data_IF_407206155024
#
_entry.id   IF_407206155024
#
_cell.length_a   1.000
_cell.length_b   1.000
_cell.length_c   1.000
_cell.angle_alpha   90.00
_cell.angle_beta   90.00
_cell.angle_gamma   90.00
#
_symmetry.space_group_name_H-M   'P 1'
#
loop_
_entity.id
_entity.type
_entity.pdbx_description
1 polymer ?
#
# COMPACT_ATOMS: atom_id res chain seq x y z
N UNK A 1 10.26 -15.51 21.23
CA UNK A 1 11.00 -16.30 22.53
C UNK A 1 10.04 -17.64 23.01
N UNK A 2 8.64 -17.61 22.15
CA UNK A 2 7.50 -18.12 22.64
C UNK A 2 6.87 -19.55 21.85
N UNK A 3 7.98 -19.32 21.01
CA UNK A 3 8.70 -20.53 19.80
C UNK A 3 7.62 -20.93 18.50
N UNK A 4 6.50 -19.67 19.03
CA UNK A 4 5.38 -19.10 17.32
C UNK A 4 6.68 -18.86 16.47
N UNK A 5 5.21 -18.72 14.96
CA UNK A 5 5.45 -18.10 14.12
C UNK A 5 4.71 -17.02 14.13
N UNK A 6 4.96 -15.47 13.66
CA UNK A 6 4.34 -14.84 13.18
C UNK A 6 4.78 -14.27 11.69
N UNK A 7 3.49 -13.39 11.19
CA UNK A 7 3.63 -13.67 9.93
C UNK A 7 3.06 -12.37 10.07
N UNK A 8 4.08 -10.65 9.25
CA UNK A 8 3.57 -9.83 9.13
C UNK A 8 3.39 -9.48 7.66
N UNK A 9 2.84 -8.52 7.40
CA UNK A 9 2.74 -8.16 5.57
C UNK A 9 2.22 -8.89 5.26
N UNK A 10 0.74 -9.56 5.70
CA UNK A 10 0.58 -10.59 4.53
C UNK A 10 -1.25 -10.06 4.16
N UNK A 11 -0.91 -8.71 3.70
CA UNK A 11 -2.44 -8.26 2.57
C UNK A 11 -1.62 -8.33 1.30
N UNK A 12 -2.50 -6.92 0.61
CA UNK A 12 -1.86 -6.87 -0.67
C UNK A 12 -0.48 -5.96 -0.72
N UNK A 13 -0.28 -5.01 -0.44
CA UNK A 13 0.46 -4.25 0.01
C UNK A 13 1.30 -4.02 1.43
N UNK A 14 1.98 -4.34 2.19
CA UNK A 14 2.53 -5.85 1.67
C UNK A 14 1.72 -6.42 1.88
N UNK A 15 2.40 -7.77 0.97
CA UNK A 15 2.06 -9.23 1.00
C UNK A 15 2.23 -9.75 -0.27
N UNK A 16 0.77 -9.70 -1.35
CA UNK A 16 0.97 -10.04 -2.41
C UNK A 16 1.85 -9.12 -3.46
N UNK A 17 2.17 -8.05 -3.58
CA UNK A 17 3.12 -7.23 -4.32
C UNK A 17 4.75 -8.17 -4.38
N UNK A 18 5.00 -8.58 -3.21
CA UNK A 18 6.18 -8.96 -2.47
C UNK A 18 5.63 -10.85 -3.26
N UNK A 19 4.67 -11.06 -2.95
CA UNK A 19 4.86 -12.45 -3.93
C UNK A 19 4.99 -12.44 -5.19
N UNK A 20 4.26 -11.17 -6.02
CA UNK A 20 4.64 -10.76 -7.34
C UNK A 20 6.10 -10.83 -7.84
N UNK A 21 6.97 -10.34 -7.08
CA UNK A 21 8.33 -9.61 -6.64
C UNK A 21 9.05 -10.79 -7.14
N UNK A 22 8.91 -12.31 -5.99
CA UNK A 22 9.26 -13.25 -5.45
C UNK A 22 9.14 -14.23 -7.10
N UNK A 23 7.74 -14.32 -7.49
CA UNK A 23 7.75 -15.17 -8.47
C UNK A 23 8.71 -14.57 -9.82
N UNK A 24 8.22 -13.30 -9.91
CA UNK A 24 9.11 -12.96 -10.92
C UNK A 24 10.73 -12.84 -11.10
N UNK A 25 11.58 -12.98 -10.00
CA UNK A 25 12.64 -13.36 -9.85
C UNK A 25 13.00 -14.98 -9.54
N UNK A 26 12.02 -15.74 -9.58
CA UNK A 26 12.44 -17.07 -9.44
C UNK A 26 12.08 -17.41 -10.65
N UNK A 27 11.14 -16.61 -11.56
CA UNK A 27 10.67 -17.84 -12.89
C UNK A 27 10.98 -16.98 -14.14
N UNK A 28 11.27 -15.67 -13.55
CA UNK A 28 11.67 -15.17 -15.41
C UNK A 28 13.11 -13.86 -15.17
N UNK A 29 13.73 -14.05 -13.77
CA UNK A 29 14.77 -13.04 -14.08
C UNK A 29 16.42 -14.33 -13.24
N UNK A 30 17.60 -13.92 -13.90
CA UNK A 30 18.50 -14.28 -13.34
C UNK A 30 18.93 -13.09 -12.08
N UNK A 31 18.76 -11.80 -12.55
CA UNK A 31 18.82 -10.72 -11.67
C UNK A 31 17.85 -9.61 -11.45
N UNK A 32 17.44 -9.29 -10.03
CA UNK A 32 16.63 -8.12 -9.85
C UNK A 32 17.26 -6.88 -9.68
N UNK A 33 16.84 -6.27 -11.00
CA UNK A 33 17.46 -4.68 -10.74
C UNK A 33 16.37 -3.41 -10.06
N UNK A 34 15.90 -3.58 -10.37
CA UNK A 34 14.55 -2.27 -10.20
C UNK A 34 13.01 -3.03 -10.50
N UNK A 35 12.83 -2.05 -8.97
CA UNK A 35 11.13 -2.41 -8.48
C UNK A 35 10.28 -1.24 -8.21
N UNK A 36 9.10 -0.94 -8.97
CA UNK A 36 8.65 0.11 -9.02
C UNK A 36 7.27 -0.67 -8.68
N UNK A 37 6.50 -0.91 -7.21
CA UNK A 37 5.15 -1.54 -6.76
C UNK A 37 4.30 0.10 -6.55
N UNK A 38 3.35 -0.11 -7.45
CA UNK A 38 2.45 0.87 -8.10
C UNK A 38 0.82 0.71 -7.43
N UNK A 39 0.09 1.77 -6.70
CA UNK A 39 -0.49 1.27 -6.43
C UNK A 39 -2.01 2.04 -6.93
N UNK A 40 -3.10 1.89 -7.22
CA UNK A 40 -4.23 3.01 -7.66
C UNK A 40 -5.68 2.10 -7.35
N UNK A 41 -6.24 2.96 -6.58
CA UNK A 41 -7.82 3.22 -6.34
C UNK A 41 -8.28 4.04 -7.03
N UNK A 42 -8.82 3.81 -8.15
CA UNK A 42 -9.31 4.52 -9.31
C UNK A 42 -11.19 4.72 -8.77
N UNK A 43 -11.52 4.67 -7.67
CA UNK A 43 -12.89 4.54 -7.55
C UNK A 43 -13.17 5.58 -6.43
N UNK A 44 -14.70 5.76 -6.55
CA UNK A 44 -15.76 6.88 -5.86
C UNK A 44 -16.73 6.22 -5.39
N UNK A 45 -16.46 6.71 -4.01
CA UNK A 45 -17.47 6.31 -2.86
C UNK A 45 -18.40 7.64 -2.63
N UNK A 46 -18.20 8.88 -3.37
CA UNK A 46 -19.18 9.83 -3.31
C UNK A 46 -18.88 10.34 -2.22
N UNK A 47 -17.69 10.32 -1.37
CA UNK A 47 -17.67 11.45 -0.04
C UNK A 47 -16.27 12.23 -0.76
N UNK A 48 -16.51 13.44 -0.09
CA UNK A 48 -15.39 14.79 -0.56
C UNK A 48 -14.29 14.07 0.12
N UNK A 49 -13.98 13.02 1.43
CA UNK A 49 -13.17 13.03 1.93
C UNK A 49 -13.62 11.59 2.76
N UNK A 50 -12.84 10.72 3.05
CA UNK A 50 -13.18 9.53 3.34
C UNK A 50 -11.56 8.70 2.86
N UNK A 51 -11.24 7.44 4.21
CA UNK A 51 -10.00 6.86 3.71
C UNK A 51 -10.62 5.06 3.75
N UNK A 52 -10.03 4.66 2.55
CA UNK A 52 -10.56 3.19 2.56
C UNK A 52 -10.09 2.26 3.09
N UNK A 53 -9.28 2.31 4.42
CA UNK A 53 -8.45 1.52 5.23
C UNK A 53 -8.25 2.68 6.46
N UNK A 54 -7.81 1.90 7.76
CA UNK A 54 -7.76 2.79 8.91
C UNK A 54 -6.93 4.35 8.64
N UNK A 55 -8.19 5.23 9.03
CA UNK A 55 -7.39 6.38 8.74
C UNK A 55 -6.49 7.20 9.38
N UNK A 56 -6.06 6.85 10.57
CA UNK A 56 -4.84 7.40 11.33
C UNK A 56 -3.51 6.95 10.16
N UNK A 57 -3.47 5.30 10.01
CA UNK A 57 -2.13 4.82 9.30
C UNK A 57 -2.39 5.51 7.78
N UNK A 58 -3.62 5.57 6.80
CA UNK A 58 -3.75 6.27 5.69
C UNK A 58 -3.35 8.10 6.06
N UNK A 59 -3.42 8.60 6.49
CA UNK A 59 -3.47 9.96 6.95
C UNK A 59 -1.47 9.87 7.21
N UNK A 60 -0.73 9.07 8.05
CA UNK A 60 0.06 9.26 8.55
C UNK A 60 1.39 8.69 7.34
N UNK A 61 0.93 7.86 6.67
CA UNK A 61 1.90 7.27 5.19
C UNK A 61 1.85 8.69 4.35
N UNK A 62 0.44 9.31 4.10
CA UNK A 62 0.78 10.34 2.93
C UNK A 62 1.50 11.67 3.55
N UNK A 63 1.55 12.17 4.69
CA UNK A 63 2.09 13.12 5.61
C UNK A 63 3.11 13.05 5.84
N UNK A 64 4.08 11.38 6.55
CA UNK A 64 5.53 11.45 6.44
C UNK A 64 6.29 11.82 5.60
N UNK A 65 7.42 11.48 5.43
CA UNK A 65 8.74 11.94 4.64
C UNK A 65 8.22 10.57 3.61
N UNK A 66 8.80 10.45 1.82
CA UNK A 66 8.67 9.86 1.36
C UNK A 66 10.17 8.70 1.49
N UNK A 67 10.31 7.79 1.03
CA UNK A 67 11.57 7.01 1.42
C UNK A 67 12.25 6.22 0.22
N UNK A 68 12.43 5.62 -0.82
CA UNK A 68 12.75 4.79 -1.51
C UNK A 68 14.61 4.29 -1.39
N UNK A 69 14.67 3.26 -1.94
CA UNK A 69 16.22 2.68 -1.88
C UNK A 69 16.60 2.96 -3.33
N UNK A 70 17.68 3.27 -3.84
CA UNK A 70 18.67 3.68 -5.07
C UNK A 70 20.13 3.69 -4.64
N UNK A 71 20.60 2.40 -5.72
CA UNK A 71 22.47 2.50 -5.25
C UNK A 71 22.77 2.19 -4.28
N UNK A 72 22.25 1.51 -3.33
CA UNK A 72 22.61 0.68 -2.40
C UNK A 72 22.13 1.66 -1.04
N UNK A 73 21.77 2.72 -1.03
CA UNK A 73 20.91 3.51 0.02
C UNK A 73 20.02 3.79 0.46
N UNK A 74 19.27 4.32 0.76
CA UNK A 74 17.79 4.58 1.06
C UNK A 74 18.08 6.32 1.16
N UNK A 75 17.08 6.95 0.46
CA UNK A 75 17.07 8.52 -0.19
C UNK A 75 15.43 8.86 0.44
N UNK A 76 15.83 10.03 1.65
CA UNK A 76 14.44 10.38 2.07
C UNK A 76 14.07 11.45 1.36
N UNK A 77 12.74 11.95 0.80
CA UNK A 77 12.17 13.09 0.25
C UNK A 77 11.15 13.63 1.20
N UNK A 78 10.78 15.39 1.05
CA UNK A 78 9.41 15.33 1.52
C UNK A 78 8.59 14.76 1.09
N UNK A 79 7.24 15.00 1.73
CA UNK A 79 6.50 14.36 1.90
C UNK A 79 5.50 14.74 0.70
N UNK A 80 4.88 13.71 -0.58
CA UNK A 80 4.30 13.77 -2.06
C UNK A 80 5.47 15.17 -2.96
N UNK A 81 6.37 15.10 -2.73
CA UNK A 81 7.18 15.95 -3.18
C UNK A 81 7.58 15.34 -5.02
N UNK A 82 7.74 14.50 -4.86
CA UNK A 82 7.85 13.51 -6.11
C UNK A 82 6.27 12.57 -6.25
N UNK A 83 6.11 13.32 -7.91
CA UNK A 83 5.13 12.30 -8.16
C UNK A 83 5.28 12.35 -9.75
N UNK A 84 4.59 11.34 -10.28
CA UNK A 84 4.95 11.15 -12.30
C UNK A 84 3.46 10.69 -12.25
N UNK A 85 3.17 10.77 -13.65
CA UNK A 85 2.00 9.83 -14.49
C UNK A 85 2.25 8.19 -14.31
N UNK A 86 1.77 7.49 -14.12
CA UNK A 86 1.82 6.14 -14.27
C UNK A 86 0.62 5.57 -14.99
N UNK A 87 0.48 4.71 -16.09
CA UNK A 87 -0.52 4.23 -16.81
C UNK A 87 -0.77 2.60 -16.10
N UNK A 88 -2.16 2.23 -15.34
CA UNK A 88 -2.86 0.96 -14.87
C UNK A 88 -3.49 0.75 -15.61
N UNK A 89 -3.43 -0.39 -16.09
CA UNK A 89 -4.28 -1.23 -16.59
C UNK A 89 -5.78 -1.89 -16.47
N UNK A 90 -6.37 -0.95 -17.62
CA UNK A 90 -8.02 -1.17 -17.05
C UNK A 90 -8.29 0.71 -16.65
N UNK A 91 -7.35 1.37 -16.15
CA UNK A 91 -7.89 2.37 -15.33
C UNK A 91 -6.85 3.93 -16.41
N UNK A 92 -6.30 3.59 -16.66
CA UNK A 92 -5.46 4.94 -17.85
C UNK A 92 -4.24 5.25 -16.89
N UNK A 93 -3.73 6.26 -17.07
CA UNK A 93 -2.92 7.33 -16.29
C UNK A 93 -3.66 7.96 -15.05
N UNK A 94 -2.69 7.77 -14.39
CA UNK A 94 -3.07 8.63 -12.61
C UNK A 94 -1.63 9.15 -12.64
N UNK A 95 -1.54 10.46 -11.63
CA UNK A 95 -0.69 10.87 -10.79
C UNK A 95 -0.37 10.07 -9.90
N UNK A 96 0.81 9.31 -9.88
CA UNK A 96 1.18 8.39 -8.87
C UNK A 96 2.19 9.24 -7.55
N UNK A 97 2.28 9.31 -6.50
CA UNK A 97 2.88 9.67 -5.49
C UNK A 97 4.09 9.04 -4.89
N UNK A 98 5.18 9.22 -4.91
CA UNK A 98 6.32 8.26 -3.96
C UNK A 98 6.31 8.28 -2.62
N UNK A 99 6.06 7.34 -1.98
CA UNK A 99 5.95 6.99 -0.10
C UNK A 99 6.91 6.38 -0.14
N UNK A 100 6.82 6.41 1.40
CA UNK A 100 7.54 5.04 2.43
C UNK A 100 6.57 4.10 2.10
N UNK A 101 6.65 2.93 2.33
CA UNK A 101 5.99 1.78 2.23
C UNK A 101 7.17 0.89 3.13
N UNK A 102 6.90 -0.14 4.00
CA UNK A 102 7.56 -0.89 4.74
C UNK A 102 8.25 -1.81 4.30
N UNK A 103 7.24 -2.76 2.88
CA UNK A 103 7.52 -3.65 2.19
C UNK A 103 9.14 -3.72 1.66
N UNK A 104 9.17 -2.28 1.51
CA UNK A 104 10.90 -1.86 0.53
C UNK A 104 11.64 -2.75 1.33
N UNK A 105 11.74 -2.49 2.90
CA UNK A 105 12.78 -3.20 3.73
C UNK A 105 12.94 -4.50 3.61
N UNK A 106 12.17 -5.39 3.39
CA UNK A 106 12.27 -6.84 3.06
C UNK A 106 12.56 -7.18 1.60
N UNK A 107 12.02 -6.24 0.96
CA UNK A 107 12.26 -6.99 -0.50
C UNK A 107 14.01 -5.95 -0.86
N UNK A 108 14.18 -5.20 -0.35
CA UNK A 108 16.11 -4.76 -0.73
C UNK A 108 16.49 -6.07 0.33
N UNK A 109 15.68 -6.34 1.53
CA UNK A 109 17.02 -7.27 2.15
C UNK A 109 17.30 -8.62 1.47
N UNK A 110 16.04 -9.06 0.94
CA UNK A 110 16.09 -10.71 0.32
C UNK A 110 16.42 -10.40 -1.07
N UNK A 111 16.35 -9.55 -1.82
CA UNK A 111 16.65 -9.66 -3.40
C UNK A 111 18.38 -8.59 -3.48
N UNK A 112 19.14 -9.10 -3.09
CA UNK A 112 20.75 -7.70 -2.88
C UNK A 112 21.29 -7.65 -4.33
N UNK A 113 20.84 -8.13 -5.47
CA UNK A 113 20.90 -7.48 -6.65
C UNK A 113 20.19 -6.00 -7.14
N UNK A 114 18.99 -5.77 -6.01
CA UNK A 114 17.96 -4.66 -6.04
C UNK A 114 19.50 -3.51 -6.28
N UNK A 115 18.75 -2.36 -7.27
CA UNK A 115 19.59 -1.54 -7.71
C UNK A 115 18.51 -0.29 -6.92
N UNK A 116 17.54 -0.40 -7.14
CA UNK A 116 16.23 0.69 -6.71
C UNK A 116 15.20 -0.07 -6.42
N UNK A 117 14.51 0.31 -5.50
CA UNK A 117 12.73 0.19 -4.96
C UNK A 117 12.10 1.31 -4.36
N UNK A 118 11.39 1.16 -4.91
CA UNK A 118 10.34 2.38 -5.09
C UNK A 118 8.87 1.95 -5.16
N UNK A 119 8.01 2.86 -3.53
CA UNK A 119 6.54 2.59 -3.78
C UNK A 119 5.72 3.96 -4.52
N UNK A 120 4.67 3.71 -5.28
CA UNK A 120 3.92 4.98 -5.30
C UNK A 120 2.58 4.84 -5.17
N UNK A 121 1.52 5.67 -4.65
CA UNK A 121 0.20 5.54 -4.35
C UNK A 121 -0.28 6.84 -5.33
N UNK A 122 -1.51 6.48 -5.74
CA UNK A 122 -2.24 7.31 -6.25
C UNK A 122 -3.72 8.07 -5.30
N UNK A 123 -3.63 9.48 -5.49
CA UNK A 123 -4.33 10.22 -4.89
C UNK A 123 -5.64 11.37 -5.53
N UNK A 124 -6.58 10.92 -4.92
CA UNK A 124 -7.31 12.36 -5.76
C UNK A 124 -7.08 13.57 -5.17
N UNK A 125 -6.81 14.68 -6.63
CA UNK A 125 -6.97 16.33 -6.02
C UNK A 125 -8.20 16.31 -4.97
N UNK A 126 -9.40 15.87 -5.04
CA UNK A 126 -9.89 16.73 -3.30
C UNK A 126 -9.53 15.95 -2.60
N UNK A 127 -9.22 14.92 -2.32
CA UNK A 127 -8.67 14.41 -1.27
C UNK A 127 -7.32 15.02 -0.51
N UNK A 128 -6.55 15.43 -1.06
CA UNK A 128 -5.29 15.83 -1.28
C UNK A 128 -5.47 17.41 -0.77
N UNK A 129 -6.82 18.20 -1.67
CA UNK A 129 -7.12 19.67 -0.81
C UNK A 129 -7.62 19.61 0.45
N UNK A 130 -8.47 18.68 0.72
CA UNK A 130 -8.97 18.20 2.25
C UNK A 130 -7.79 17.83 3.17
N UNK A 131 -7.37 16.96 2.54
CA UNK A 131 -5.88 16.93 3.59
C UNK A 131 -5.03 17.03 3.95
N UNK A 132 -4.34 18.69 3.02
CA UNK A 132 -3.72 19.82 3.50
C UNK A 132 -4.29 21.11 4.02
N UNK A 133 -5.36 20.88 3.90
CA UNK A 133 -6.21 21.99 4.95
C UNK A 133 -6.57 21.39 5.98
N UNK A 134 -6.64 19.89 6.55
CA UNK A 134 -6.69 19.39 7.71
C UNK A 134 -5.21 18.97 8.80
N UNK A 135 -4.36 19.30 7.66
CA UNK A 135 -2.50 19.59 8.35
C UNK A 135 -2.21 20.85 8.85
N UNK A 136 -2.50 21.97 7.67
CA UNK A 136 -2.74 23.61 8.05
C UNK A 136 -3.05 24.14 9.54
N UNK A 137 -4.64 23.23 9.85
CA UNK A 137 -4.71 23.58 10.68
C UNK A 137 -4.76 22.54 12.36
N UNK A 138 -3.77 21.27 12.16
CA UNK A 138 -3.17 20.73 13.10
C UNK A 138 -4.20 19.28 13.31
N UNK A 139 -5.75 19.46 12.74
CA UNK A 139 -5.91 18.12 12.63
C UNK A 139 -5.47 16.96 12.22
N UNK A 140 -4.24 16.84 12.21
CA UNK A 140 -3.51 15.53 11.92
C UNK A 140 -2.73 15.26 12.79
N UNK A 141 -2.04 16.09 13.78
CA UNK A 141 -1.55 16.43 14.51
C UNK A 141 -1.85 15.24 15.74
N UNK A 142 -0.64 14.33 16.23
CA UNK A 142 -0.89 13.31 16.93
C UNK A 142 -0.30 13.88 18.93
N UNK A 143 0.64 15.03 18.62
CA UNK A 143 0.30 15.68 19.68
C UNK A 143 -0.63 15.99 20.47
N UNK A 144 -0.84 15.82 21.87
CA UNK A 144 -2.00 16.43 22.49
C UNK A 144 -2.17 17.91 22.77
N UNK A 145 -3.78 18.48 22.39
CA UNK A 145 -3.71 19.21 22.78
C UNK A 145 -5.03 19.77 24.22
N UNK A 146 -4.83 20.96 25.05
CA UNK A 146 -6.34 21.65 25.82
C UNK A 146 -7.43 21.96 25.61
N UNK A 147 -8.42 21.28 25.32
CA UNK A 147 -9.99 21.60 25.43
C UNK A 147 -10.89 21.67 26.41
N UNK A 148 -11.21 22.66 26.53
CA UNK A 148 -12.00 22.31 27.80
C UNK A 148 -11.77 21.62 29.03
N UNK A 149 -10.49 21.44 29.48
CA UNK A 149 -10.12 20.94 30.81
C UNK A 149 -9.77 19.46 30.68
N UNK A 150 -9.99 18.83 29.25
CA UNK A 150 -9.70 17.64 28.87
C UNK A 150 -8.06 17.55 27.70
N UNK A 151 -7.66 16.52 27.74
CA UNK A 151 -6.48 16.34 26.92
C UNK A 151 -7.20 15.59 25.67
N UNK A 152 -7.06 16.32 24.22
CA UNK A 152 -7.61 15.46 23.16
C UNK A 152 -6.74 16.02 22.01
N UNK A 153 -6.20 14.20 21.40
CA UNK A 153 -5.37 14.03 20.89
C UNK A 153 -6.10 14.46 19.18
N UNK A 154 -5.99 15.44 18.25
CA UNK A 154 -6.55 16.08 17.40
C UNK A 154 -6.57 14.86 15.97
N UNK A 155 -5.81 13.99 15.98
CA UNK A 155 -6.13 12.96 14.57
C UNK A 155 -6.87 11.89 15.43
N UNK A 156 -6.94 11.64 16.56
CA UNK A 156 -7.68 10.56 17.45
C UNK A 156 -9.28 10.87 17.12
N UNK A 157 -9.86 12.70 16.91
CA UNK A 157 -10.85 12.88 17.06
C UNK A 157 -11.49 13.06 15.80
N UNK A 158 -10.45 13.52 14.84
CA UNK A 158 -10.45 13.44 13.23
C UNK A 158 -10.97 11.86 12.93
N UNK A 159 -10.23 10.77 13.35
CA UNK A 159 -11.03 9.80 12.96
C UNK A 159 -11.92 9.48 13.48
N UNK A 160 -13.34 9.69 14.33
CA UNK A 160 -14.03 9.71 14.89
C UNK A 160 -14.93 9.81 14.18
N UNK A 161 -14.71 11.41 13.84
CA UNK A 161 -15.92 11.76 13.01
C UNK A 161 -15.63 11.43 11.19
N UNK A 162 -14.97 10.65 10.70
CA UNK A 162 -14.57 10.13 9.51
C UNK A 162 -15.52 8.71 9.37
N UNK A 163 -15.86 8.60 7.67
CA UNK A 163 -16.83 7.89 7.57
C UNK A 163 -15.79 6.41 8.00
N UNK A 164 -16.77 5.51 8.50
CA UNK A 164 -15.99 3.90 8.56
C UNK A 164 -15.44 3.67 7.17
N UNK A 165 -14.36 3.02 7.22
CA UNK A 165 -13.81 2.52 5.82
C UNK A 165 -14.83 1.52 5.56
N UNK A 166 -15.39 0.27 6.09
CA UNK A 166 -16.05 -0.69 5.79
C UNK A 166 -17.70 -0.53 5.36
N UNK A 167 -18.12 1.11 5.46
CA UNK A 167 -19.34 1.91 5.12
C UNK A 167 -18.77 2.08 3.43
N UNK A 168 -18.04 2.35 3.04
CA UNK A 168 -17.83 2.92 1.84
C UNK A 168 -18.52 1.68 0.63
N UNK A 169 -18.36 0.26 0.71
CA UNK A 169 -18.52 -0.23 0.28
C UNK A 169 -19.96 -0.19 -0.73
N UNK A 170 -20.94 0.19 0.30
CA UNK A 170 -22.40 0.40 -0.96
C UNK A 170 -22.10 1.22 -1.82
N UNK A 171 -22.67 1.31 -3.24
CA UNK A 171 -22.22 2.14 -3.89
C UNK A 171 -20.95 2.71 -4.60
N UNK A 172 -19.76 2.10 -3.90
CA UNK A 172 -18.52 2.18 -4.51
C UNK A 172 -18.33 1.52 -5.62
N UNK A 173 -17.92 2.84 -6.49
CA UNK A 173 -17.74 2.44 -8.53
C UNK A 173 -15.75 2.59 -8.74
N UNK A 174 -16.21 2.05 -10.05
CA UNK A 174 -14.48 2.04 -10.20
C UNK A 174 -13.71 0.66 -9.71
N UNK A 175 -12.49 0.52 -9.42
CA UNK A 175 -11.46 -0.23 -9.06
C UNK A 175 -10.45 -0.04 -8.83
N UNK A 176 -9.62 -0.64 -8.07
CA UNK A 176 -8.26 -1.12 -7.97
C UNK A 176 -7.56 -1.53 -8.69
N UNK A 177 -5.93 -0.97 -8.89
CA UNK A 177 -5.24 -1.16 -9.87
C UNK A 177 -3.56 -1.49 -9.05
N UNK A 178 -3.42 -3.06 -8.47
CA UNK A 178 -2.37 -2.76 -7.89
C UNK A 178 -0.69 -3.66 -8.44
N UNK A 179 0.03 -3.54 -8.61
CA UNK A 179 1.01 -4.20 -9.24
C UNK A 179 2.48 -3.96 -8.84
N UNK A 180 3.42 -4.57 -9.96
CA UNK A 180 4.76 -4.70 -9.42
C UNK A 180 5.35 -4.32 -11.05
N UNK A 181 6.30 -3.19 -11.08
CA UNK A 181 6.98 -3.20 -12.20
C UNK A 181 8.36 -3.62 -12.27
N UNK A 182 8.63 -5.13 -12.64
CA UNK A 182 9.78 -5.31 -12.12
C UNK A 182 10.88 -5.78 -13.11
N UNK A 183 12.39 -5.09 -13.43
CA UNK A 183 13.02 -5.37 -14.55
C UNK A 183 14.63 -5.36 -13.61
N UNK A 184 14.79 -6.56 -14.53
CA UNK A 184 16.18 -7.20 -14.20
C UNK A 184 16.92 -8.29 -15.85
N UNK A 185 17.75 -8.93 -15.26
CA UNK A 185 18.54 -9.93 -16.29
C UNK A 185 17.84 -10.64 -16.39
N UNK A 186 17.85 -11.58 -17.90
CA UNK A 186 17.72 -13.67 -17.96
C UNK A 186 18.67 -13.19 -19.33
N UNK A 187 19.51 -14.05 -18.74
CA UNK A 187 20.52 -14.76 -20.35
C UNK A 187 20.78 -13.53 -20.47
N UNK A 188 21.55 -12.77 -19.32
CA UNK A 188 22.45 -11.20 -20.24
C UNK A 188 21.69 -10.15 -20.60
N UNK A 189 20.39 -10.81 -20.72
CA UNK A 189 19.81 -9.26 -21.63
C UNK A 189 18.63 -8.85 -20.75
N UNK A 190 18.31 -7.47 -20.98
CA UNK A 190 17.15 -6.76 -19.94
C UNK A 190 15.37 -7.52 -20.05
N UNK A 191 15.37 -7.94 -19.28
CA UNK A 191 14.14 -7.83 -19.45
C UNK A 191 12.89 -7.00 -17.97
N UNK A 192 11.71 -6.90 -18.75
CA UNK A 192 10.45 -5.82 -18.09
C UNK A 192 9.25 -6.75 -17.81
N UNK A 193 8.83 -7.05 -16.54
CA UNK A 193 7.77 -7.38 -16.36
C UNK A 193 6.82 -6.40 -15.41
N UNK A 194 5.19 -6.47 -16.09
CA UNK A 194 4.43 -5.82 -15.38
C UNK A 194 3.54 -6.50 -14.99
N UNK A 195 3.64 -7.16 -13.46
CA UNK A 195 2.19 -8.00 -12.86
C UNK A 195 1.47 -7.20 -11.66
N UNK A 196 0.09 -7.31 -12.05
CA UNK A 196 -0.83 -6.85 -11.61
C UNK A 196 -2.06 -7.26 -10.89
N UNK A 197 -2.90 -6.37 -10.28
CA UNK A 197 -4.32 -7.18 -10.28
C UNK A 197 -5.15 -6.08 -10.29
N UNK A 198 -6.43 -6.60 -11.01
CA UNK A 198 -7.52 -5.49 -10.73
C UNK A 198 -8.75 -5.90 -9.92
N UNK A 199 -9.44 -4.92 -9.30
CA UNK A 199 -10.53 -5.45 -8.20
C UNK A 199 -11.77 -4.15 -8.82
N UNK A 200 -12.72 -4.84 -8.77
CA UNK A 200 -13.74 -4.12 -8.85
C UNK A 200 -14.53 -3.99 -7.67
N UNK A 201 -14.78 -2.60 -7.52
CA UNK A 201 -15.11 -2.47 -6.56
C UNK A 201 -16.94 -2.96 -5.71
N UNK A 202 -17.66 -2.61 -6.65
CA UNK A 202 -19.47 -2.94 -7.28
C UNK A 202 -19.31 -4.33 -7.55
N UNK A 203 -18.46 -5.19 -8.21
CA UNK A 203 -18.84 -6.84 -8.07
C UNK A 203 -18.19 -7.55 -6.96
N UNK A 204 -16.94 -6.85 -5.94
CA UNK A 204 -16.85 -7.72 -4.62
C UNK A 204 -17.89 -7.05 -4.30
N UNK A 205 -18.47 -5.85 -4.29
CA UNK A 205 -19.25 -5.09 -2.96
C UNK A 205 -20.66 -6.30 -3.20
N UNK A 206 -21.18 -6.87 -4.17
CA UNK A 206 -22.32 -7.66 -4.57
C UNK A 206 -22.35 -9.18 -4.19
N UNK A 207 -20.87 -9.59 -4.34
CA UNK A 207 -20.40 -11.01 -3.54
C UNK A 207 -20.21 -10.79 -2.25
N UNK A 208 -19.83 -9.98 -1.19
CA UNK A 208 -18.98 -10.62 0.05
C UNK A 208 -19.51 -8.81 0.99
N UNK A 209 -20.21 -8.04 0.05
CA UNK A 209 -21.01 -6.89 0.96
C UNK A 209 -19.31 -6.16 1.74
N UNK A 210 -18.39 -6.02 0.95
CA UNK A 210 -17.03 -5.60 1.05
C UNK A 210 -16.68 -4.44 0.36
N UNK A 211 -15.43 -3.55 0.44
CA UNK A 211 -15.25 -3.07 -0.81
C UNK A 211 -13.59 -3.68 -1.20
N UNK A 212 -13.41 -3.27 -2.86
CA UNK A 212 -12.34 -4.22 -3.66
C UNK A 212 -10.94 -4.16 -2.53
N UNK A 213 -10.55 -2.93 -1.62
CA UNK A 213 -9.61 -2.54 -0.61
C UNK A 213 -9.52 -3.79 0.41
N UNK A 214 -10.20 -3.66 1.08
CA UNK A 214 -10.93 -4.72 1.66
C UNK A 214 -10.77 -5.85 1.17
N UNK A 215 -11.40 -6.58 0.22
CA UNK A 215 -11.20 -7.45 0.08
C UNK A 215 -9.65 -8.00 -0.69
N UNK A 216 -9.16 -7.26 -1.34
CA UNK A 216 -7.74 -7.72 -2.32
C UNK A 216 -6.59 -7.60 -0.79
N UNK A 217 -6.70 -6.71 0.78
CA UNK A 217 -6.06 -7.17 2.03
C UNK A 217 -6.70 -8.22 2.25
N UNK A 218 -7.53 -8.58 2.62
CA UNK A 218 -8.40 -9.45 3.38
C UNK A 218 -8.42 -10.83 2.48
N UNK A 219 -7.86 -11.34 1.94
CA UNK A 219 -8.13 -12.75 0.98
C UNK A 219 -6.65 -13.37 1.26
N UNK A 220 -5.41 -12.65 1.16
CA UNK A 220 -4.02 -13.04 0.82
C UNK A 220 -4.17 -13.66 2.62
N UNK A 221 -4.55 -12.52 3.63
CA UNK A 221 -4.41 -12.47 4.66
C UNK A 221 -4.92 -14.01 5.42
N UNK A 222 -6.13 -14.32 4.52
CA UNK A 222 -6.68 -15.71 5.17
C UNK A 222 -5.99 -16.65 4.23
N UNK A 223 -5.30 -16.47 3.43
CA UNK A 223 -4.78 -17.66 2.51
C UNK A 223 -3.78 -18.00 3.26
N UNK A 224 -2.75 -16.76 3.94
CA UNK A 224 -1.64 -16.88 4.73
C UNK A 224 -2.04 -17.59 5.95
N UNK A 225 -2.78 -17.45 6.59
CA UNK A 225 -3.34 -18.24 7.89
C UNK A 225 -4.25 -19.62 7.54
N UNK A 226 -4.55 -19.88 6.52
CA UNK A 226 -4.50 -21.35 5.74
C UNK A 226 -3.28 -22.03 5.84
N UNK A 227 -2.18 -21.19 5.27
CA UNK A 227 -1.01 -21.86 4.66
C UNK A 227 -0.66 -22.26 5.49
N UNK A 228 0.03 -21.42 6.88
CA UNK A 228 0.15 -21.88 8.47
C UNK A 228 -0.29 -22.85 8.68
N UNK A 229 -1.48 -23.08 8.76
CA UNK A 229 -2.71 -23.90 9.44
C UNK A 229 -2.69 -25.61 9.17
N UNK A 230 -1.99 -25.12 7.71
CA UNK A 230 -1.86 -26.71 6.86
C UNK A 230 -0.43 -27.14 7.39
N UNK A 231 0.72 -26.48 7.75
CA UNK A 231 1.45 -26.32 8.22
C UNK A 231 2.75 -26.35 7.30
N UNK A 232 2.38 -25.98 5.88
CA UNK A 232 3.38 -25.54 4.63
C UNK A 232 4.30 -24.66 5.05
N UNK A 233 3.50 -23.55 5.56
CA UNK A 233 4.50 -22.42 5.98
C UNK A 233 4.72 -22.70 8.09
N UNK A 234 5.75 -23.11 8.20
CA UNK A 234 5.76 -23.05 9.80
C UNK A 234 7.42 -22.67 10.17
N UNK A 235 7.71 -22.14 10.96
CA UNK A 235 8.77 -21.87 11.54
C UNK A 235 9.05 -20.71 12.87
N UNK A 236 9.74 -20.40 13.95
CA UNK A 236 10.04 -19.38 15.18
C UNK A 236 10.03 -18.60 14.60
N UNK A 237 9.99 -17.46 15.33
CA UNK A 237 9.60 -16.05 15.21
C UNK A 237 9.03 -14.97 14.16
N UNK A 238 9.47 -14.05 13.79
CA UNK A 238 8.73 -13.04 12.61
C UNK A 238 9.35 -13.03 11.68
N UNK A 239 8.43 -13.36 10.77
CA UNK A 239 8.59 -12.94 9.22
C UNK A 239 7.66 -12.35 8.49
N UNK A 240 8.36 -11.67 7.48
CA UNK A 240 7.96 -10.83 6.36
C UNK A 240 8.14 -10.84 5.01
#
# INVERSE_FOLDING_TARGET
EAGLMALLGCGFDPGVTGVFTAYAAKHHLDELHYLDIVDCNAGDHGKAFATNFNPEINIREITQKGRYFESGRWVETEPLSIHQPIDYPGVGPKDSYLLYHEELESLVKNFPTLRRARFWMTFGQQYLTHLRVLENVGMTSIAPIQFQGQSIVPLEFLKAVLPEPSSLGAGYQGQTSIGCHIRGLKDGQTKHYYVWNNCDHAEVYREIGAQAVSYTTGVPAMIGAKIMMEGTWSGKGVFN
#
